data_IF_304346440440
#
_entry.id   IF_304346440440
#
_cell.length_a   1.000
_cell.length_b   1.000
_cell.length_c   1.000
_cell.angle_alpha   90.00
_cell.angle_beta   90.00
_cell.angle_gamma   90.00
#
_symmetry.space_group_name_H-M   'P 1'
#
loop_
_entity.id
_entity.type
_entity.pdbx_description
1 polymer ?
#
# COMPACT_ATOMS: atom_id res chain seq x y z
N UNK A 1 15.41 -1.30 -0.75
CA UNK A 1 14.64 -1.47 -0.13
C UNK A 1 13.14 -2.36 -0.56
N UNK A 2 12.45 -3.08 -0.04
CA UNK A 2 10.92 -3.66 -0.73
C UNK A 2 10.08 -2.73 -0.32
N UNK A 3 10.39 -1.88 0.77
CA UNK A 3 9.20 -1.07 1.00
C UNK A 3 9.45 0.08 -0.24
N UNK A 4 10.42 0.29 -1.05
CA UNK A 4 10.56 0.61 -2.44
C UNK A 4 9.41 0.31 -3.58
N UNK A 5 9.24 -0.79 -3.36
CA UNK A 5 7.62 -1.31 -3.94
C UNK A 5 6.53 -0.72 -3.76
N UNK A 6 6.16 -0.39 -2.66
CA UNK A 6 5.02 0.55 -2.22
C UNK A 6 4.58 1.40 -2.68
N UNK A 7 5.40 2.50 -2.89
CA UNK A 7 4.71 3.60 -3.60
C UNK A 7 4.74 3.35 -5.19
N UNK A 8 5.52 3.27 -5.93
CA UNK A 8 5.25 3.19 -7.18
C UNK A 8 4.46 1.96 -7.90
N UNK A 9 4.35 0.42 -7.19
CA UNK A 9 3.21 -0.01 -7.86
C UNK A 9 1.85 0.00 -7.60
N UNK A 10 1.82 0.95 -6.31
CA UNK A 10 1.00 1.13 -5.82
C UNK A 10 0.23 3.21 -6.88
N UNK A 11 0.68 3.83 -6.50
CA UNK A 11 0.39 4.97 -7.48
C UNK A 11 -0.30 4.67 -8.71
N UNK A 12 0.40 3.47 -9.55
CA UNK A 12 -0.10 2.90 -10.58
C UNK A 12 -1.46 2.52 -10.69
N UNK A 13 -1.85 2.05 -9.46
CA UNK A 13 -2.80 1.22 -9.19
C UNK A 13 -4.05 2.13 -8.98
N UNK A 14 -4.35 3.38 -8.29
CA UNK A 14 -4.99 4.18 -8.10
C UNK A 14 -6.07 5.01 -9.39
N UNK A 15 -7.20 5.49 -9.03
CA UNK A 15 -8.07 5.42 -10.29
C UNK A 15 -7.68 6.65 -11.45
N UNK A 16 -6.87 7.28 -11.12
CA UNK A 16 -6.54 8.60 -11.67
C UNK A 16 -5.93 8.06 -13.18
N UNK A 17 -5.54 7.18 -13.37
CA UNK A 17 -5.74 6.65 -15.28
C UNK A 17 -4.82 5.15 -15.44
N UNK A 18 -6.19 5.09 -16.04
CA UNK A 18 -6.44 3.70 -16.73
C UNK A 18 -4.81 3.51 -17.45
N UNK A 19 -3.95 2.37 -17.66
CA UNK A 19 -2.78 2.23 -18.46
C UNK A 19 -1.20 2.25 -17.83
N UNK A 20 -1.01 2.76 -17.12
CA UNK A 20 0.07 3.49 -16.41
C UNK A 20 0.93 1.97 -16.02
N UNK A 21 2.32 2.70 -16.03
CA UNK A 21 3.14 1.64 -16.02
C UNK A 21 4.55 2.19 -15.14
N UNK A 22 4.95 1.33 -14.08
CA UNK A 22 5.96 1.97 -13.17
C UNK A 22 6.80 0.65 -13.27
N UNK A 23 8.36 0.91 -13.75
CA UNK A 23 8.97 0.29 -13.66
C UNK A 23 10.46 0.70 -12.33
N UNK A 24 10.67 0.01 -11.56
CA UNK A 24 11.09 -0.22 -10.20
C UNK A 24 12.40 -0.40 -10.58
N UNK A 25 13.33 -0.07 -10.80
CA UNK A 25 14.95 -0.53 -11.13
C UNK A 25 16.01 -0.61 -9.84
N UNK A 26 16.36 -1.64 -9.95
CA UNK A 26 17.82 -2.50 -9.10
C UNK A 26 16.88 -2.97 -7.34
N UNK A 27 15.76 -3.22 -7.93
CA UNK A 27 15.16 -3.85 -6.55
C UNK A 27 15.13 -4.98 -6.28
N UNK A 28 16.24 -5.42 -5.28
CA UNK A 28 16.15 -6.91 -4.78
C UNK A 28 14.97 -7.76 -4.83
N UNK A 29 14.72 -9.18 -5.63
CA UNK A 29 13.93 -9.82 -5.53
C UNK A 29 14.13 -10.69 -4.49
N UNK A 30 13.60 -10.18 -3.20
CA UNK A 30 14.29 -11.30 -2.15
C UNK A 30 13.01 -12.82 -2.32
N UNK A 31 13.14 -13.66 -2.18
CA UNK A 31 12.43 -14.73 -2.61
C UNK A 31 11.29 -14.97 -0.96
N UNK A 32 11.43 -14.56 -0.10
CA UNK A 32 10.68 -14.36 0.85
C UNK A 32 9.97 -13.43 1.25
N UNK A 33 9.50 -12.25 0.33
CA UNK A 33 8.87 -10.90 -0.20
C UNK A 33 8.14 -11.20 -1.32
N UNK A 34 8.04 -12.09 -2.30
CA UNK A 34 7.41 -12.30 -3.24
C UNK A 34 6.08 -12.53 -3.22
N UNK A 35 5.19 -13.26 -1.73
CA UNK A 35 4.23 -12.90 -0.94
C UNK A 35 3.34 -11.83 -1.49
N UNK A 36 3.75 -10.39 -1.14
CA UNK A 36 3.27 -9.13 -1.71
C UNK A 36 2.93 -8.69 -3.21
N UNK A 37 4.18 -9.58 -3.85
CA UNK A 37 3.87 -9.37 -5.67
C UNK A 37 3.04 -10.02 -5.52
N UNK A 38 2.22 -11.33 -5.51
CA UNK A 38 1.41 -12.49 -6.24
C UNK A 38 0.24 -12.26 -5.21
N UNK A 39 0.11 -11.18 -4.30
CA UNK A 39 -1.06 -10.88 -3.58
C UNK A 39 -1.66 -9.39 -4.29
N UNK A 40 -0.49 -8.67 -4.86
CA UNK A 40 -0.87 -7.53 -6.46
C UNK A 40 -1.63 -8.18 -7.45
N UNK A 41 -1.07 -9.10 -8.26
CA UNK A 41 -1.57 -10.22 -8.64
C UNK A 41 -3.17 -10.74 -8.46
N UNK A 42 -3.35 -10.63 -7.47
CA UNK A 42 -4.94 -11.47 -6.98
C UNK A 42 -5.73 -10.43 -6.90
N UNK A 43 -5.05 -9.00 -6.79
CA UNK A 43 -6.11 -7.90 -6.84
C UNK A 43 -6.00 -7.28 -8.36
N UNK A 44 -5.53 -8.31 -9.52
CA UNK A 44 -5.22 -7.61 -10.56
C UNK A 44 -4.00 -7.14 -11.51
N UNK A 45 -3.41 -6.69 -10.20
CA UNK A 45 -2.00 -6.22 -10.89
C UNK A 45 -1.72 -7.33 -11.91
N UNK A 46 -0.93 -6.44 -13.38
CA UNK A 46 0.00 -7.31 -13.79
C UNK A 46 1.82 -6.78 -13.52
N UNK A 47 2.43 -8.01 -12.98
CA UNK A 47 3.42 -7.88 -12.87
C UNK A 47 4.62 -8.29 -13.56
N UNK A 48 5.19 -8.08 -14.38
CA UNK A 48 6.57 -8.31 -15.09
C UNK A 48 7.72 -8.10 -14.63
N UNK A 49 8.50 -8.88 -14.02
CA UNK A 49 10.22 -8.96 -14.26
C UNK A 49 10.99 -8.65 -15.43
N UNK A 50 11.90 -7.51 -15.44
CA UNK A 50 12.42 -7.27 -16.75
C UNK A 50 14.15 -7.28 -15.95
N UNK A 51 14.73 -7.06 -17.41
CA UNK A 51 16.27 -7.01 -16.77
C UNK A 51 16.44 -7.44 -15.89
N UNK A 52 16.57 -8.42 -15.57
CA UNK A 52 16.97 -9.92 -14.33
C UNK A 52 18.51 -10.20 -14.31
N UNK A 53 19.43 -9.74 -12.95
CA UNK A 53 20.96 -10.00 -12.64
C UNK A 53 20.61 -11.03 -11.26
N UNK A 54 21.64 -11.52 -11.35
CA UNK A 54 21.92 -12.14 -10.02
C UNK A 54 23.39 -11.43 -9.48
N UNK A 55 22.76 -10.85 -8.11
CA UNK A 55 23.91 -10.18 -7.13
C UNK A 55 24.22 -10.89 -6.20
N UNK A 56 25.12 -11.63 -5.69
CA UNK A 56 24.97 -12.43 -4.52
C UNK A 56 24.15 -13.47 -4.44
N UNK A 57 23.66 -14.14 -5.05
CA UNK A 57 22.98 -15.31 -5.20
C UNK A 57 21.21 -14.84 -4.93
N UNK A 58 20.83 -13.13 -4.76
CA UNK A 58 19.78 -13.02 -4.96
C UNK A 58 19.16 -12.23 -6.07
N UNK A 59 18.19 -12.60 -7.08
CA UNK A 59 17.64 -12.09 -8.35
C UNK A 59 17.35 -10.32 -7.87
N UNK A 60 18.10 -9.82 -8.68
CA UNK A 60 17.59 -8.14 -8.99
C UNK A 60 17.15 -7.96 -10.40
N UNK A 61 16.29 -7.01 -10.65
CA UNK A 61 15.92 -7.03 -11.57
C UNK A 61 14.51 -5.02 -11.75
N UNK A 62 14.13 -4.64 -12.66
CA UNK A 62 13.00 -3.92 -12.89
C UNK A 62 11.59 -4.68 -12.49
N UNK A 63 11.11 -3.94 -11.87
CA UNK A 63 9.61 -4.15 -12.03
C UNK A 63 8.52 -3.89 -12.18
N UNK A 64 7.71 -4.10 -13.78
CA UNK A 64 6.81 -3.22 -14.41
C UNK A 64 5.48 -3.57 -13.88
N UNK A 65 4.95 -2.60 -13.02
CA UNK A 65 3.41 -2.88 -12.37
C UNK A 65 2.50 -2.19 -13.42
N UNK A 66 1.78 -2.88 -13.90
CA UNK A 66 0.13 -2.42 -14.13
C UNK A 66 -1.21 -2.81 -13.40
N UNK A 67 -1.67 -1.61 -13.73
CA UNK A 67 -3.21 -2.05 -12.80
C UNK A 67 -3.84 -2.92 -14.14
N UNK A 68 -4.39 -3.39 -13.51
CA UNK A 68 -5.52 -4.88 -13.86
C UNK A 68 -6.80 -4.84 -13.62
N UNK A 69 -7.45 -3.67 -12.76
CA UNK A 69 -8.56 -3.68 -12.62
C UNK A 69 -8.83 -3.61 -10.65
N UNK A 70 -9.93 -4.14 -10.29
CA UNK A 70 -10.21 -3.74 -8.41
C UNK A 70 -10.85 -5.02 -8.27
N UNK A 71 -9.87 -6.03 -7.86
CA UNK A 71 -10.77 -6.95 -7.34
C UNK A 71 -11.15 -6.88 -6.29
N UNK A 72 -11.89 -7.76 -5.36
CA UNK A 72 -12.57 -8.21 -3.87
C UNK A 72 -11.15 -8.98 -3.67
N UNK A 73 -10.47 -8.80 -2.46
CA UNK A 73 -9.15 -9.47 -1.58
C UNK A 73 -10.00 -9.73 -0.27
N UNK A 74 -9.64 -11.05 -0.07
CA UNK A 74 -10.01 -11.60 1.10
C UNK A 74 -8.82 -12.14 1.96
N UNK A 75 -8.39 -11.76 2.98
CA UNK A 75 -6.88 -12.22 3.71
C UNK A 75 -7.34 -12.69 5.11
N UNK A 76 -6.97 -13.79 5.51
CA UNK A 76 -7.25 -14.77 6.21
C UNK A 76 -6.05 -14.48 7.11
N UNK A 77 -5.99 -15.63 8.76
CA UNK A 77 -5.79 -16.01 9.23
C UNK A 77 -3.96 -16.96 8.97
N UNK A 78 -4.16 -17.50 7.85
CA UNK A 78 -3.48 -18.33 6.75
C UNK A 78 -2.35 -17.19 6.15
N UNK A 79 -2.66 -16.50 5.64
CA UNK A 79 -2.32 -15.29 4.23
C UNK A 79 -1.24 -13.98 5.41
N UNK A 80 -2.12 -13.66 6.68
CA UNK A 80 -1.73 -12.54 7.50
C UNK A 80 -0.19 -12.42 7.72
N UNK A 81 0.36 -13.37 8.08
CA UNK A 81 1.59 -14.12 8.92
C UNK A 81 2.47 -13.40 7.55
N UNK A 82 2.70 -13.63 6.10
CA UNK A 82 3.58 -13.39 5.14
C UNK A 82 3.41 -11.93 4.74
N UNK A 83 2.29 -11.55 5.21
CA UNK A 83 1.63 -9.68 4.29
C UNK A 83 1.27 -9.14 5.82
N UNK A 84 1.98 -9.27 6.74
CA UNK A 84 1.00 -8.42 7.79
C UNK A 84 1.71 -6.96 7.91
N UNK A 85 3.04 -6.66 7.66
CA UNK A 85 3.84 -5.55 7.27
C UNK A 85 2.99 -5.18 5.78
N UNK A 86 2.83 -5.29 4.85
CA UNK A 86 1.69 -4.76 3.95
C UNK A 86 0.59 -4.35 3.49
N UNK A 87 0.09 -4.82 4.81
CA UNK A 87 -1.55 -4.66 5.42
C UNK A 87 -2.24 -3.16 5.13
N UNK A 88 -1.35 -2.46 5.61
CA UNK A 88 -1.88 -0.77 5.71
C UNK A 88 -1.68 -0.14 3.99
N UNK A 89 -0.90 -0.45 3.51
CA UNK A 89 -0.91 -0.37 1.97
C UNK A 89 -1.49 -1.12 1.00
N UNK A 90 -1.71 -2.09 1.14
CA UNK A 90 -3.47 -2.97 0.36
C UNK A 90 -4.84 -2.32 0.73
N UNK A 91 -4.71 -2.03 2.58
CA UNK A 91 -5.97 -1.11 2.80
C UNK A 91 -6.37 0.28 2.09
N UNK A 92 -4.76 1.03 1.64
CA UNK A 92 -4.68 2.00 1.03
C UNK A 92 -5.33 1.90 -0.42
N UNK A 93 -4.84 1.08 -1.06
CA UNK A 93 -5.35 0.47 -2.40
C UNK A 93 -6.41 0.11 -2.48
N UNK A 94 -7.22 -0.40 -1.49
CA UNK A 94 -8.68 -1.22 -1.64
C UNK A 94 -9.59 0.40 -1.69
N UNK A 95 -9.22 1.66 -0.75
CA UNK A 95 -9.69 2.84 -1.62
C UNK A 95 -10.22 3.30 -2.69
N UNK A 96 -9.04 2.72 -3.76
CA UNK A 96 -9.15 3.50 -5.08
C UNK A 96 -9.98 2.38 -6.31
N UNK A 97 -11.24 2.32 -5.32
CA UNK A 97 -12.57 1.52 -5.87
C UNK A 97 -11.79 -0.08 -5.84
N UNK A 98 -11.63 -1.03 -4.27
CA UNK A 98 -11.45 -2.29 -4.27
C UNK A 98 -12.18 -2.12 -3.22
N UNK A 99 -12.28 -4.02 -3.15
CA UNK A 99 -12.31 -4.30 -1.34
C UNK A 99 -11.43 -5.12 -0.66
N UNK A 100 -11.12 -4.74 0.09
CA UNK A 100 -10.24 -6.25 1.23
C UNK A 100 -11.13 -5.85 2.58
N UNK A 101 -11.11 -7.26 2.13
CA UNK A 101 -11.83 -7.87 4.10
C UNK A 101 -9.99 -8.54 4.58
N UNK A 102 -9.70 -8.12 5.86
CA UNK A 102 -8.66 -8.71 6.63
C UNK A 102 -9.33 -9.49 8.33
N UNK A 103 -8.70 -10.65 8.26
CA UNK A 103 -9.20 -10.97 9.43
C UNK A 103 -7.89 -11.74 10.58
N UNK A 104 -8.09 -12.32 11.31
CA UNK A 104 -6.58 -12.61 11.84
C UNK A 104 -5.37 -11.95 12.08
N UNK A 105 -5.52 -10.69 12.09
CA UNK A 105 -4.43 -9.85 12.09
C UNK A 105 -4.29 -8.97 13.25
N UNK A 106 -5.10 -9.41 14.55
CA UNK A 106 -5.15 -9.19 15.95
C UNK A 106 -3.11 -8.82 16.17
N UNK A 107 -1.97 -9.08 15.86
CA UNK A 107 -1.30 -8.98 16.40
C UNK A 107 -0.69 -7.18 15.61
N UNK A 108 -0.98 -6.84 14.72
CA UNK A 108 -1.23 -5.57 14.43
C UNK A 108 -1.55 -4.35 15.31
N UNK A 109 -2.49 -5.09 16.52
CA UNK A 109 -2.65 -3.91 17.49
C UNK A 109 -1.45 -3.76 18.54
N UNK A 110 -0.29 -4.35 18.29
CA UNK A 110 0.52 -4.45 18.96
C UNK A 110 1.75 -3.96 18.60
N UNK A 111 2.16 -3.27 17.38
CA UNK A 111 3.22 -3.21 16.59
C UNK A 111 3.89 -1.64 17.10
N UNK A 112 4.23 -1.12 16.26
CA UNK A 112 4.59 0.70 16.59
C UNK A 112 3.59 1.33 17.08
N UNK A 113 2.09 1.44 16.76
CA UNK A 113 0.92 1.68 17.12
C UNK A 113 0.27 0.58 17.19
N UNK A 114 -1.20 1.17 17.77
CA UNK A 114 -2.47 0.22 17.39
C UNK A 114 -2.97 0.63 16.00
N UNK A 115 -2.55 -0.38 15.20
CA UNK A 115 -2.03 0.15 13.38
C UNK A 115 -3.70 -0.06 12.89
N UNK A 116 -4.88 -1.30 13.64
CA UNK A 116 -5.93 -1.29 13.01
C UNK A 116 -6.62 -0.40 13.57
N UNK A 117 -6.79 0.28 14.84
CA UNK A 117 -7.10 1.56 15.09
C UNK A 117 -6.98 2.66 13.98
N UNK A 118 -5.40 2.63 14.16
CA UNK A 118 -5.16 4.44 13.32
C UNK A 118 -5.31 4.24 11.88
N UNK A 119 -5.17 3.10 11.43
CA UNK A 119 -5.57 2.94 9.47
C UNK A 119 -7.03 3.28 9.49
N UNK A 120 -7.96 2.29 10.41
CA UNK A 120 -9.41 3.00 10.40
C UNK A 120 -9.95 4.04 10.41
N UNK A 121 -9.30 5.00 11.55
CA UNK A 121 -9.44 6.11 11.52
C UNK A 121 -8.96 7.00 10.49
N UNK A 122 -7.54 6.73 10.03
CA UNK A 122 -7.01 7.45 9.35
C UNK A 122 -7.57 7.91 7.97
N UNK A 123 -7.92 6.39 7.52
CA UNK A 123 -8.69 6.01 5.94
C UNK A 123 -10.13 6.65 5.75
N UNK A 124 -10.90 6.91 7.55
CA UNK A 124 -11.93 7.30 7.22
C UNK A 124 -12.14 8.92 7.71
N UNK A 125 -11.06 9.42 8.20
CA UNK A 125 -10.53 10.89 7.91
C UNK A 125 -9.99 10.91 6.73
N UNK A 126 -9.95 10.98 5.61
CA UNK A 126 -9.79 10.84 4.21
C UNK A 126 -11.43 10.66 3.24
N UNK A 127 -11.84 10.28 4.16
CA UNK A 127 -13.51 10.26 3.24
C UNK A 127 -13.85 8.79 3.66
N UNK A 128 -13.07 7.67 3.60
CA UNK A 128 -12.87 6.34 2.81
C UNK A 128 -14.17 5.58 3.72
N UNK A 129 -14.43 4.44 2.97
CA UNK A 129 -15.26 3.60 4.14
C UNK A 129 -14.02 2.55 4.47
N UNK A 130 -14.18 2.59 5.74
CA UNK A 130 -13.39 1.29 6.88
C UNK A 130 -13.92 0.89 7.69
N UNK A 131 -14.40 -0.21 7.80
CA UNK A 131 -14.92 -0.65 9.51
C UNK A 131 -13.59 -1.61 9.63
N UNK A 132 -13.93 -1.62 11.50
CA UNK A 132 -12.54 -1.80 12.36
C UNK A 132 -13.29 -3.31 12.58
N UNK A 133 -12.26 -3.91 13.05
CA UNK A 133 -12.74 -5.44 13.54
C UNK A 133 -11.70 -5.67 14.70
N UNK A 134 -11.88 -6.59 16.06
CA UNK A 134 -10.93 -6.94 16.73
C UNK A 134 -9.72 -7.36 16.19
N UNK A 135 -9.49 -8.44 15.46
CA UNK A 135 -8.64 -9.08 14.66
C UNK A 135 -8.24 -8.47 12.86
N UNK A 136 -8.63 -7.24 12.60
CA UNK A 136 -8.63 -6.93 11.31
C UNK A 136 -9.58 -5.98 10.86
N UNK A 137 -9.55 -5.53 9.96
CA UNK A 137 -10.44 -4.45 9.22
C UNK A 137 -11.18 -4.75 7.52
N UNK A 138 -12.10 -4.09 7.21
CA UNK A 138 -12.80 -4.14 6.18
C UNK A 138 -12.83 -2.62 5.45
N UNK A 139 -12.13 -2.56 4.08
CA UNK A 139 -11.76 -1.32 3.79
C UNK A 139 -13.36 -1.63 2.31
N UNK A 140 -13.71 -0.63 2.05
CA UNK A 140 -14.76 -0.53 0.69
C UNK A 140 -14.38 0.59 -0.02
N UNK A 141 -13.62 0.39 -1.25
CA UNK A 141 -13.80 1.63 -2.29
C UNK A 141 -14.68 1.93 -3.34
N UNK A 142 -16.02 1.93 -2.61
CA UNK A 142 -17.18 2.16 -3.21
C UNK A 142 -17.32 3.74 -3.82
N UNK A 143 -16.63 4.82 -3.17
CA UNK A 143 -16.43 6.36 -3.36
C UNK A 143 -15.21 6.90 -3.40
N UNK A 144 -15.32 8.30 -4.02
CA UNK A 144 -13.97 8.70 -4.05
C UNK A 144 -13.64 9.10 -2.69
N UNK A 145 -12.14 8.84 -2.56
CA UNK A 145 -11.72 10.15 -1.19
C UNK A 145 -12.04 11.57 -1.38
N UNK A 146 -12.46 12.56 -0.10
CA UNK A 146 -12.74 13.43 -0.28
C UNK A 146 -11.46 14.20 0.07
N UNK A 147 -10.31 14.09 0.53
CA UNK A 147 -9.34 14.63 1.48
C UNK A 147 -9.90 15.02 2.83
N UNK A 148 -8.87 15.71 3.38
CA UNK A 148 -9.13 15.58 4.82
C UNK A 148 -7.95 15.31 5.65
N UNK A 149 -7.98 14.72 6.94
CA UNK A 149 -7.14 14.53 8.19
C UNK A 149 -6.30 13.22 7.99
N UNK A 150 -5.41 12.55 8.49
CA UNK A 150 -5.09 11.51 8.86
C UNK A 150 -3.60 11.34 10.00
N UNK A 151 -3.77 10.80 10.71
CA UNK A 151 -2.78 11.14 11.82
C UNK A 151 -2.58 9.28 11.45
N UNK A 152 -0.85 9.28 11.50
CA UNK A 152 0.12 8.28 11.28
C UNK A 152 0.65 7.85 12.11
N UNK A 153 0.44 8.27 13.67
CA UNK A 153 0.91 7.89 14.80
C UNK A 153 2.06 7.41 15.45
N UNK A 154 3.19 8.42 14.67
CA UNK A 154 4.49 7.86 14.48
C UNK A 154 5.27 6.28 13.75
N UNK A 155 3.49 5.45 12.95
CA UNK A 155 4.05 4.44 12.18
C UNK A 155 4.32 5.15 10.74
N UNK A 156 5.22 4.40 10.32
CA UNK A 156 6.07 4.78 8.96
C UNK A 156 4.99 3.96 8.06
N UNK A 157 4.78 2.80 8.35
CA UNK A 157 3.70 2.19 7.39
C UNK A 157 2.47 2.92 7.16
N UNK A 158 1.47 3.39 8.18
CA UNK A 158 0.24 4.28 8.08
C UNK A 158 1.06 5.52 7.16
N UNK A 159 1.93 6.32 7.60
CA UNK A 159 2.20 7.37 6.81
C UNK A 159 2.43 7.41 4.97
N UNK A 160 2.98 6.02 4.65
CA UNK A 160 2.92 5.56 3.39
C UNK A 160 1.92 5.48 3.25
N UNK A 161 1.23 4.11 3.52
CA UNK A 161 -0.48 4.28 3.59
C UNK A 161 -1.46 5.28 2.98
N UNK A 162 -1.12 6.41 4.41
CA UNK A 162 -2.25 7.91 3.90
C UNK A 162 -1.74 8.36 3.08
N UNK A 163 -0.58 8.73 2.46
CA UNK A 163 -0.32 9.14 1.33
C UNK A 163 -0.49 8.81 0.33
N UNK A 164 -0.37 7.00 -0.01
CA UNK A 164 -0.68 6.63 -1.23
C UNK A 164 -2.56 6.47 -1.08
N UNK A 165 -3.03 6.70 -0.15
CA UNK A 165 -4.56 6.45 -0.08
C UNK A 165 -4.76 8.43 -0.40
N UNK A 166 -4.26 9.32 -0.20
CA UNK A 166 -4.58 10.82 -0.65
C UNK A 166 -4.67 11.11 -1.81
N UNK A 167 -3.78 9.87 -2.47
CA UNK A 167 -3.59 10.21 -4.29
C UNK A 167 -5.07 10.59 -4.83
N UNK A 168 -5.99 9.52 -4.13
CA UNK A 168 -6.97 9.30 -5.09
C UNK A 168 -7.75 10.74 -4.42
N UNK A 169 -7.71 11.61 -3.60
CA UNK A 169 -8.67 12.07 -2.94
C UNK A 169 -9.16 13.27 -4.21
N UNK A 170 -10.64 14.10 -3.73
CA UNK A 170 -11.07 14.91 -4.48
C UNK A 170 -10.36 16.16 -4.24
N UNK A 171 -9.72 16.31 -2.85
CA UNK A 171 -9.19 17.38 -2.48
C UNK A 171 -7.66 17.24 -1.33
N UNK A 172 -7.16 18.18 -1.26
CA UNK A 172 -6.21 18.28 -0.46
C UNK A 172 -6.26 17.33 0.85
N UNK A 173 -4.94 16.77 1.37
CA UNK A 173 -4.96 15.70 2.38
C UNK A 173 -4.15 16.41 3.08
N UNK A 174 -4.02 16.34 4.45
CA UNK A 174 -3.03 16.59 5.24
C UNK A 174 -2.92 15.22 6.48
N UNK A 175 -1.54 15.07 6.48
CA UNK A 175 -1.22 13.70 6.96
C UNK A 175 -0.44 14.13 8.44
N UNK A 176 -0.71 13.63 9.70
CA UNK A 176 0.02 13.76 10.61
C UNK A 176 1.34 13.35 10.61
N UNK A 177 2.28 13.68 11.78
CA UNK A 177 3.59 12.46 11.77
C UNK A 177 4.00 11.87 10.38
N UNK A 178 3.97 12.17 8.98
CA UNK A 178 4.24 12.05 7.98
C UNK A 178 5.75 11.72 7.81
N UNK A 179 6.72 12.30 8.86
CA UNK A 179 8.03 12.31 8.80
C UNK A 179 8.86 10.69 9.47
N UNK A 180 7.78 9.87 10.08
CA UNK A 180 7.40 8.82 11.00
C UNK A 180 8.75 8.18 9.35
N UNK A 181 7.81 8.31 8.03
CA UNK A 181 8.53 7.45 6.85
C UNK A 181 9.84 7.35 6.76
N UNK A 182 10.59 8.31 7.26
CA UNK A 182 12.12 8.27 7.38
C UNK A 182 13.03 7.52 7.65
N UNK A 183 12.03 6.93 9.09
CA UNK A 183 12.60 5.77 9.54
C UNK A 183 12.81 4.57 8.77
N UNK A 184 12.22 4.30 7.82
CA UNK A 184 12.53 3.33 7.03
C UNK A 184 12.46 3.49 5.12
N UNK A 185 12.48 4.45 4.73
CA UNK A 185 12.36 5.25 3.33
C UNK A 185 12.92 6.43 3.40
N UNK A 186 13.72 7.49 3.47
CA UNK A 186 14.34 8.44 3.34
C UNK A 186 14.11 8.77 1.80
N UNK A 187 13.04 9.88 1.60
CA UNK A 187 12.95 10.29 0.35
C UNK A 187 11.74 9.61 -0.27
N UNK A 188 10.98 9.24 0.34
CA UNK A 188 9.68 8.13 0.20
C UNK A 188 8.80 9.49 -0.53
N UNK A 189 8.60 10.56 0.05
CA UNK A 189 7.59 11.54 -0.58
C UNK A 189 8.10 12.12 -1.62
N UNK A 190 9.74 12.39 -1.84
CA UNK A 190 10.09 12.91 -3.48
C UNK A 190 9.95 11.46 -4.40
N UNK A 191 10.15 10.56 -4.24
CA UNK A 191 10.13 9.38 -4.88
C UNK A 191 8.01 9.59 -5.57
N UNK A 192 7.31 9.50 -4.41
CA UNK A 192 6.22 9.49 -4.61
C UNK A 192 5.56 10.99 -5.68
N UNK A 193 6.13 11.84 -5.36
CA UNK A 193 5.79 13.19 -6.08
C UNK A 193 6.23 12.66 -7.91
N UNK A 194 7.47 12.34 -7.77
CA UNK A 194 8.52 11.98 -9.30
C UNK A 194 7.30 10.94 -10.26
N UNK A 195 6.10 10.22 -9.00
CA UNK A 195 5.71 8.99 -10.31
C UNK A 195 3.99 9.51 -10.20
N UNK A 196 3.56 10.52 -9.71
CA UNK A 196 2.08 10.84 -9.12
C UNK A 196 1.75 12.30 -10.05
N UNK A 197 2.94 12.76 -10.49
CA UNK A 197 2.52 14.22 -11.59
C UNK A 197 2.97 13.56 -12.83
N UNK A 198 2.05 13.09 -13.65
CA UNK A 198 2.25 13.25 -14.89
C UNK A 198 -0.04 13.24 -15.20
#
# INVERSE_FOLDING_TARGET
>A
DCAALLGPGVACATRSKKGRTVRIIGTRACTTRIGYLSLLERVGARIELLDTTELGGEPRGSIRIRHGGNARLDIGPHDVPRVIDELPVLAALATHGGELRVTGAGELRHKESDRITALAAGLRGLGGRVDEMEDGFHVVGDRRLQGGTADAAGDHRLAMAFAIAALGGARPSEIHNAEAVDVSYPGFFDVLASISVS
#
